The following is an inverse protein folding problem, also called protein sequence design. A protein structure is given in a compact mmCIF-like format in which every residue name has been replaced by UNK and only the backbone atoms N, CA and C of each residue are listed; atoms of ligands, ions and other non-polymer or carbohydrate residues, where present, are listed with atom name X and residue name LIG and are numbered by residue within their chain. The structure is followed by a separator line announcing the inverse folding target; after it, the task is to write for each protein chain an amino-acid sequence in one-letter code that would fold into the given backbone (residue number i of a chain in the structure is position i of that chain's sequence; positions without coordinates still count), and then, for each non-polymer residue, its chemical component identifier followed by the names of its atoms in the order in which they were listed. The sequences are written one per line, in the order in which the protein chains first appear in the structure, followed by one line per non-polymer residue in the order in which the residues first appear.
data_IF_977863582850
#
_entry.id   IF_977863582850
#
_cell.length_a   1.000
_cell.length_b   1.000
_cell.length_c   1.000
_cell.angle_alpha   90.00
_cell.angle_beta   90.00
_cell.angle_gamma   90.00
#
_symmetry.space_group_name_H-M   'P 1'
#
loop_
_entity.id
_entity.type
_entity.pdbx_description
1 polymer ?
#
# COMPACT_ATOMS: atom_id res chain seq x y z
N UNK A 1 -0.74 19.95 -2.02
CA UNK A 1 -0.52 19.16 -3.58
C UNK A 1 0.04 17.28 -2.96
N UNK A 2 -0.27 16.38 -3.87
CA UNK A 2 -0.01 15.08 -3.36
C UNK A 2 0.86 14.75 -4.60
N UNK A 3 2.11 13.96 -4.32
CA UNK A 3 2.35 13.00 -5.64
C UNK A 3 2.62 11.84 -4.94
N UNK A 4 2.58 10.91 -6.57
CA UNK A 4 2.89 9.64 -6.03
C UNK A 4 3.59 9.15 -7.22
N UNK A 5 4.26 8.08 -7.12
CA UNK A 5 5.51 7.79 -7.74
C UNK A 5 5.04 6.29 -7.76
N UNK A 6 5.08 5.70 -9.36
CA UNK A 6 4.95 4.31 -9.20
C UNK A 6 6.21 3.94 -10.26
N UNK A 7 6.98 2.42 -9.71
CA UNK A 7 8.10 2.54 -10.41
C UNK A 7 7.81 1.37 -10.71
N UNK A 8 7.34 1.11 -12.33
CA UNK A 8 7.28 -0.25 -13.09
C UNK A 8 8.25 -0.75 -13.72
N UNK A 9 8.14 -1.74 -14.02
CA UNK A 9 9.55 -2.73 -14.72
C UNK A 9 9.36 -1.98 -16.08
N UNK A 10 8.62 -1.20 -16.81
CA UNK A 10 8.25 -0.75 -18.42
C UNK A 10 9.03 0.87 -17.92
N UNK A 11 8.26 1.51 -17.29
CA UNK A 11 7.96 2.86 -17.02
C UNK A 11 7.96 2.84 -15.79
N UNK A 12 8.46 4.73 -15.15
CA UNK A 12 8.24 5.30 -14.02
C UNK A 12 7.41 6.27 -14.60
N UNK A 13 5.94 6.42 -13.72
CA UNK A 13 5.18 7.34 -13.79
C UNK A 13 5.08 8.51 -12.20
N UNK A 14 5.06 9.34 -12.70
CA UNK A 14 4.85 10.78 -11.84
C UNK A 14 3.33 11.23 -11.62
N UNK A 15 2.55 11.12 -10.94
CA UNK A 15 1.00 12.14 -10.49
C UNK A 15 1.26 12.70 -9.41
N UNK A 16 1.15 14.27 -10.21
CA UNK A 16 0.65 14.93 -9.13
C UNK A 16 -0.81 15.72 -8.98
N UNK A 17 -1.26 15.65 -7.78
CA UNK A 17 -2.63 15.90 -7.56
C UNK A 17 -2.53 17.01 -6.51
N UNK A 18 -4.36 17.87 -6.28
CA UNK A 18 -4.12 18.70 -5.75
C UNK A 18 -5.46 18.21 -5.26
N UNK A 19 -6.07 18.21 -3.61
CA UNK A 19 -6.89 18.04 -3.19
C UNK A 19 -7.51 19.24 -2.81
N UNK A 20 -8.93 19.31 -3.25
CA UNK A 20 -10.10 20.26 -3.51
C UNK A 20 -10.31 20.45 -2.21
N UNK A 21 -11.84 21.73 -2.21
CA UNK A 21 -12.24 21.81 -0.89
C UNK A 21 -13.18 20.95 -0.43
N UNK A 22 -14.15 20.39 -1.93
CA UNK A 22 -14.92 18.91 -2.11
C UNK A 22 -14.11 17.55 -1.86
N UNK A 23 -12.59 17.27 -0.88
CA UNK A 23 -12.40 16.35 -1.13
C UNK A 23 -11.51 15.55 -2.18
N UNK A 24 -12.66 16.62 -3.70
CA UNK A 24 -11.99 15.27 -4.74
C UNK A 24 -10.61 15.74 -5.27
N UNK A 25 -9.52 14.80 -5.60
CA UNK A 25 -8.07 15.14 -6.46
C UNK A 25 -8.39 15.35 -7.35
N UNK A 26 -7.77 16.55 -7.82
CA UNK A 26 -7.35 17.10 -9.65
C UNK A 26 -6.06 16.65 -9.65
N UNK A 27 -6.01 16.11 -10.86
CA UNK A 27 -4.81 15.84 -10.96
C UNK A 27 -4.16 16.83 -11.79
N UNK A 28 -2.97 17.52 -11.92
CA UNK A 28 -2.49 19.02 -12.00
C UNK A 28 -1.58 18.82 -12.96
N UNK A 29 -0.87 17.45 -12.64
CA UNK A 29 0.44 17.28 -13.23
C UNK A 29 1.19 16.15 -13.54
N UNK A 30 1.48 14.97 -14.34
CA UNK A 30 1.87 14.23 -14.58
C UNK A 30 3.02 13.97 -15.69
N UNK A 31 4.31 13.28 -15.00
CA UNK A 31 5.57 12.34 -15.71
C UNK A 31 5.65 11.47 -15.96
N UNK A 32 6.44 10.94 -17.01
CA UNK A 32 6.82 9.51 -17.72
C UNK A 32 8.21 9.20 -18.33
N UNK A 33 8.41 8.40 -17.34
CA UNK A 33 10.20 7.71 -18.08
C UNK A 33 9.88 6.31 -18.71
N UNK A 34 11.09 5.70 -19.34
CA UNK A 34 10.95 4.05 -19.43
C UNK A 34 12.23 3.78 -18.46
N UNK A 35 11.47 3.04 -17.94
CA UNK A 35 12.52 2.53 -16.89
C UNK A 35 13.01 1.44 -17.33
N UNK A 36 14.18 1.27 -17.15
CA UNK A 36 15.30 0.20 -17.44
C UNK A 36 16.17 -0.07 -16.07
N UNK A 37 15.96 0.39 -15.03
CA UNK A 37 16.31 -0.32 -13.63
C UNK A 37 15.35 -1.54 -13.26
N UNK A 38 14.82 -2.09 -13.06
CA UNK A 38 13.89 -2.98 -12.85
C UNK A 38 13.79 -4.41 -13.68
N UNK A 39 13.29 -5.19 -12.73
CA UNK A 39 13.59 -6.81 -13.56
C UNK A 39 12.36 -7.38 -12.97
N UNK A 40 10.82 -8.01 -12.61
CA UNK A 40 10.57 -8.39 -12.33
C UNK A 40 9.64 -7.36 -11.27
N UNK A 41 9.43 -6.27 -11.01
CA UNK A 41 9.15 -5.19 -9.82
C UNK A 41 10.37 -5.22 -8.94
N UNK A 42 11.98 -5.62 -9.36
CA UNK A 42 12.50 -5.17 -8.53
C UNK A 42 13.88 -4.57 -9.19
N UNK A 43 14.54 -3.59 -7.97
CA UNK A 43 15.60 -2.77 -8.71
C UNK A 43 17.00 -3.94 -8.43
N UNK A 44 17.42 -3.99 -10.19
CA UNK A 44 18.47 -4.49 -10.83
C UNK A 44 19.75 -3.00 -10.52
N UNK A 45 19.28 -1.97 -11.15
CA UNK A 45 20.10 -0.81 -11.25
C UNK A 45 19.60 0.36 -10.50
N UNK A 46 20.36 0.70 -9.53
CA UNK A 46 20.25 1.96 -8.88
C UNK A 46 20.39 2.87 -9.75
N UNK A 47 21.19 3.61 -10.67
CA UNK A 47 21.45 4.41 -11.69
C UNK A 47 20.44 4.91 -12.21
N UNK A 48 20.39 4.20 -13.27
CA UNK A 48 19.46 3.91 -14.54
C UNK A 48 17.76 3.84 -13.26
N UNK A 49 17.86 3.41 -12.37
CA UNK A 49 16.15 3.67 -11.73
C UNK A 49 16.55 5.29 -11.46
N UNK A 50 17.44 5.43 -10.82
CA UNK A 50 17.67 6.84 -10.40
C UNK A 50 17.24 8.01 -11.33
N UNK A 51 17.85 7.69 -12.79
CA UNK A 51 17.83 8.55 -13.78
C UNK A 51 15.86 8.85 -14.12
N UNK A 52 15.53 7.16 -14.33
CA UNK A 52 13.91 7.32 -14.98
C UNK A 52 13.40 8.29 -13.89
N UNK A 53 13.28 8.07 -12.35
CA UNK A 53 12.85 8.57 -11.59
C UNK A 53 13.05 10.05 -11.80
N UNK A 54 14.09 10.45 -12.42
CA UNK A 54 14.66 12.00 -12.13
C UNK A 54 13.72 12.96 -13.29
N UNK A 55 14.02 12.35 -14.27
CA UNK A 55 12.97 12.67 -15.89
C UNK A 55 11.37 12.41 -15.41
N UNK A 56 10.97 11.39 -15.65
CA UNK A 56 9.25 11.18 -14.97
C UNK A 56 9.32 13.06 -13.81
N UNK A 57 9.90 12.60 -12.78
CA UNK A 57 9.90 14.05 -11.89
C UNK A 57 9.85 15.11 -11.92
N UNK A 58 10.87 15.64 -12.89
CA UNK A 58 11.24 16.69 -13.93
C UNK A 58 9.93 17.20 -14.86
N UNK A 59 9.41 16.10 -15.62
CA UNK A 59 8.14 16.32 -16.22
C UNK A 59 7.20 16.77 -15.80
N UNK A 60 6.36 15.83 -14.56
CA UNK A 60 5.69 16.11 -14.24
C UNK A 60 5.71 17.56 -13.41
N UNK A 61 6.51 17.84 -12.61
CA UNK A 61 6.88 19.38 -11.97
C UNK A 61 6.86 20.12 -12.84
N UNK A 62 7.27 20.40 -14.25
CA UNK A 62 6.93 21.41 -15.32
C UNK A 62 5.26 21.15 -15.85
N UNK A 63 4.77 20.27 -15.79
CA UNK A 63 3.47 20.28 -15.78
C UNK A 63 2.39 21.25 -14.99
N UNK A 64 3.25 20.18 -13.61
CA UNK A 64 2.15 21.12 -12.50
C UNK A 64 2.49 22.68 -12.04
N UNK A 65 3.32 22.89 -12.52
CA UNK A 65 4.41 23.88 -11.81
C UNK A 65 4.66 24.14 -10.46
N UNK A 66 5.46 23.21 -10.41
CA UNK A 66 5.29 23.05 -8.61
C UNK A 66 6.67 22.07 -8.64
N UNK A 67 7.34 22.29 -7.11
CA UNK A 67 8.01 21.59 -6.80
C UNK A 67 7.40 20.01 -5.76
N UNK A 68 8.14 19.15 -5.99
CA UNK A 68 7.81 17.62 -5.60
C UNK A 68 9.18 17.68 -4.69
N UNK A 69 9.06 17.56 -3.46
CA UNK A 69 10.07 17.24 -2.51
C UNK A 69 9.14 15.98 -1.76
N UNK A 70 8.53 15.22 -1.79
CA UNK A 70 8.40 14.25 -1.18
C UNK A 70 6.89 13.38 -1.30
N UNK A 71 6.88 12.15 -1.58
CA UNK A 71 6.04 10.92 -2.53
C UNK A 71 5.65 10.33 -1.85
N UNK A 72 4.67 9.24 -2.28
CA UNK A 72 3.60 8.09 -1.78
C UNK A 72 4.39 7.15 -3.21
N UNK A 73 4.91 5.92 -2.66
CA UNK A 73 5.61 5.15 -3.34
C UNK A 73 4.69 3.97 -3.69
N UNK A 74 5.06 3.27 -4.43
CA UNK A 74 4.28 1.72 -4.92
C UNK A 74 5.41 0.69 -4.81
N UNK A 75 5.23 -0.84 -4.38
CA UNK A 75 5.95 -2.06 -4.46
C UNK A 75 4.91 -3.27 -4.95
N UNK A 76 5.68 -3.53 -5.49
CA UNK A 76 5.18 -5.06 -5.95
C UNK A 76 6.28 -5.99 -6.59
N UNK A 77 5.83 -6.93 -7.00
CA UNK A 77 7.25 -8.23 -7.32
C UNK A 77 7.04 -9.80 -6.90
N UNK A 78 7.72 -10.31 -6.83
CA UNK A 78 7.62 -12.00 -6.49
C UNK A 78 8.22 -12.22 -5.16
N UNK A 79 9.03 -10.90 -4.49
CA UNK A 79 9.29 -11.06 -3.75
C UNK A 79 7.79 -10.98 -2.09
N UNK A 80 6.67 -10.24 -2.74
CA UNK A 80 5.65 -9.82 -1.76
C UNK A 80 5.11 -11.32 -1.37
N UNK A 81 4.90 -11.22 -0.48
CA UNK A 81 4.09 -12.56 0.03
C UNK A 81 2.84 -12.00 1.07
N UNK A 82 1.59 -12.96 1.00
CA UNK A 82 0.68 -12.77 2.30
C UNK A 82 0.60 -13.85 2.67
N UNK A 83 -0.47 -13.88 3.99
CA UNK A 83 -0.98 -14.92 4.86
C UNK A 83 -1.84 -14.37 5.50
N UNK A 84 -3.10 -15.23 5.98
CA UNK A 84 -3.78 -14.69 6.67
C UNK A 84 -3.52 -15.10 8.04
N UNK A 85 -4.07 -14.32 8.67
CA UNK A 85 -3.90 -14.69 10.65
C UNK A 85 -5.15 -14.05 11.75
N UNK A 86 -5.23 -14.57 12.65
CA UNK A 86 -6.54 -14.51 13.69
C UNK A 86 -5.80 -13.70 14.94
N UNK A 87 -6.18 -12.65 15.06
CA UNK A 87 -6.47 -12.03 16.72
C UNK A 87 -7.95 -12.42 17.88
N UNK A 88 -7.40 -12.76 18.80
CA UNK A 88 -8.51 -12.42 20.30
C UNK A 88 -8.39 -11.73 21.12
N UNK A 89 -9.17 -11.61 21.47
CA UNK A 89 -8.80 -10.71 22.98
C UNK A 89 -10.26 -10.53 23.44
N UNK A 90 -10.30 -10.86 25.11
CA UNK A 90 -11.20 -10.54 26.06
C UNK A 90 -11.79 -9.31 26.05
N UNK A 91 -12.85 -8.83 25.85
CA UNK A 91 -13.78 -7.06 26.38
C UNK A 91 -13.91 -7.39 27.80
N UNK A 92 -13.47 -6.14 28.05
CA UNK A 92 -13.37 -5.90 29.55
C UNK A 92 -14.69 -4.88 29.89
N UNK A 93 -14.92 -4.02 29.23
CA UNK A 93 -16.35 -3.23 29.55
C UNK A 93 -17.43 -3.45 28.98
N UNK A 94 -17.76 -4.73 28.96
CA UNK A 94 -19.49 -5.20 28.41
C UNK A 94 -19.06 -4.61 26.76
N UNK A 95 -18.25 -3.95 26.45
CA UNK A 95 -18.62 -3.25 24.89
C UNK A 95 -17.00 -3.15 23.81
N UNK A 96 -17.09 -2.90 23.34
CA UNK A 96 -15.90 -2.98 22.69
C UNK A 96 -15.15 -1.48 22.19
N UNK A 97 -14.53 -1.50 22.40
CA UNK A 97 -13.59 0.22 22.56
C UNK A 97 -12.45 -0.44 21.43
N UNK A 98 -11.77 1.26 21.12
CA UNK A 98 -10.74 1.32 20.46
C UNK A 98 -9.74 0.88 20.64
N UNK A 99 -9.51 0.57 21.80
CA UNK A 99 -8.71 0.02 22.34
C UNK A 99 -8.40 -1.97 22.11
N UNK A 100 -9.71 -2.05 22.29
CA UNK A 100 -9.90 -3.67 22.13
C UNK A 100 -9.61 -4.53 20.61
N UNK A 101 -10.01 -2.89 20.03
CA UNK A 101 -9.55 -2.98 18.29
C UNK A 101 -8.62 -2.85 18.04
N UNK A 102 -7.48 -2.30 18.50
CA UNK A 102 -5.69 -2.34 18.63
C UNK A 102 -5.43 -2.93 18.85
N UNK A 103 -5.52 -3.67 20.18
CA UNK A 103 -5.62 -5.20 21.04
C UNK A 103 -5.73 -6.61 19.82
N UNK A 104 -6.48 -6.19 19.37
CA UNK A 104 -6.70 -7.61 18.47
C UNK A 104 -6.24 -7.32 17.46
N UNK A 105 -6.20 -6.34 16.71
CA UNK A 105 -5.11 -6.66 15.24
C UNK A 105 -3.67 -6.42 15.99
N UNK A 106 -3.00 -5.79 17.00
CA UNK A 106 -1.79 -6.11 17.14
C UNK A 106 -1.14 -7.75 17.62
N UNK A 107 -2.27 -8.01 18.46
CA UNK A 107 -2.71 -10.03 18.53
C UNK A 107 -2.49 -10.61 17.09
N UNK A 108 -3.38 -10.22 16.27
CA UNK A 108 -3.70 -11.11 14.90
C UNK A 108 -1.73 -10.87 13.93
N UNK A 109 -1.45 -9.31 14.08
CA UNK A 109 -0.04 -8.62 13.88
C UNK A 109 1.40 -9.70 14.07
N UNK A 110 1.19 -10.03 15.27
CA UNK A 110 2.21 -11.58 16.30
C UNK A 110 2.66 -12.71 15.64
N UNK A 111 2.56 -12.44 14.12
CA UNK A 111 2.98 -13.94 13.25
C UNK A 111 4.85 -13.19 13.19
N UNK A 112 4.98 -14.70 12.95
CA UNK A 112 6.48 -14.79 12.89
C UNK A 112 6.97 -15.18 11.09
N UNK A 113 7.55 -14.03 11.05
CA UNK A 113 8.31 -13.37 9.42
C UNK A 113 9.43 -14.19 9.18
N UNK A 114 9.83 -14.65 7.91
CA UNK A 114 11.33 -14.52 7.99
C UNK A 114 12.33 -13.46 8.04
N UNK A 115 13.32 -13.26 7.94
CA UNK A 115 14.12 -12.59 8.94
C UNK A 115 14.23 -11.60 7.89
N UNK A 116 14.22 -11.65 6.71
CA UNK A 116 14.06 -10.55 5.41
C UNK A 116 13.26 -10.37 5.03
N UNK A 117 12.19 -10.47 5.69
CA UNK A 117 10.61 -9.85 5.29
C UNK A 117 10.22 -9.02 6.14
N UNK A 118 8.89 -8.40 5.89
CA UNK A 118 8.26 -6.93 6.99
C UNK A 118 7.09 -6.83 6.71
N UNK A 119 6.38 -6.52 7.12
CA UNK A 119 4.60 -6.47 7.14
C UNK A 119 4.69 -4.89 6.30
N UNK A 120 3.95 -4.57 5.02
CA UNK A 120 3.66 -3.83 4.31
C UNK A 120 2.59 -3.60 4.83
N UNK A 121 1.31 -4.38 4.99
CA UNK A 121 -0.50 -4.06 5.09
C UNK A 121 -0.80 -5.22 6.43
N UNK A 122 -1.52 -4.75 6.60
CA UNK A 122 -2.83 -5.62 7.71
C UNK A 122 -3.87 -5.26 7.23
N UNK A 123 -4.86 -6.12 6.56
CA UNK A 123 -5.88 -5.84 6.16
C UNK A 123 -7.34 -6.32 6.92
N UNK A 124 -7.97 -5.52 7.76
CA UNK A 124 -9.07 -6.64 8.25
C UNK A 124 -9.72 -6.86 7.50
N UNK A 125 -10.18 -8.08 7.55
CA UNK A 125 -11.66 -8.98 6.78
C UNK A 125 -12.24 -9.14 7.23
N UNK A 126 -12.75 -9.58 8.50
CA UNK A 126 -13.58 -9.63 9.16
C UNK A 126 -13.89 -9.72 10.53
N UNK A 127 -14.70 -8.80 11.64
CA UNK A 127 -14.91 -8.96 13.52
C UNK A 127 -15.59 -10.04 13.49
N UNK A 128 -15.69 -10.88 14.77
CA UNK A 128 -16.54 -11.85 15.15
C UNK A 128 -16.84 -11.13 16.72
N UNK A 129 -17.66 -11.59 17.50
CA UNK A 129 -17.96 -11.01 18.59
C UNK A 129 -19.02 -12.37 19.53
N UNK A 130 -18.24 -12.79 20.48
CA UNK A 130 -18.50 -14.31 20.65
C UNK A 130 -18.60 -15.04 19.71
N UNK A 131 -20.04 -15.57 18.56
CA UNK A 131 -20.23 -16.31 18.19
C UNK A 131 -21.17 -15.36 17.02
N UNK A 132 -20.81 -14.36 17.21
CA UNK A 132 -21.64 -13.26 16.05
C UNK A 132 -20.57 -12.91 14.97
N UNK A 133 -20.75 -13.36 13.74
CA UNK A 133 -19.55 -13.40 12.67
C UNK A 133 -20.29 -12.31 11.33
N UNK A 134 -19.27 -12.27 10.36
CA UNK A 134 -19.35 -10.77 9.49
C UNK A 134 -19.71 -9.66 9.97
N UNK A 135 -18.94 -9.13 11.05
CA UNK A 135 -19.02 -7.78 11.81
C UNK A 135 -17.83 -7.20 10.96
N UNK A 136 -18.64 -5.67 10.36
CA UNK A 136 -17.73 -5.17 9.81
C UNK A 136 -16.67 -3.85 10.67
N UNK A 137 -17.60 -3.41 11.89
CA UNK A 137 -17.58 -2.01 12.26
C UNK A 137 -18.00 -2.85 13.72
N UNK A 138 -16.60 -2.79 14.53
CA UNK A 138 -17.24 -3.90 16.25
C UNK A 138 -17.67 -2.93 17.41
N UNK A 139 -17.20 -1.57 17.40
CA UNK A 139 -17.13 -0.62 17.99
C UNK A 139 -18.81 -0.35 18.42
N UNK A 140 -18.92 -0.15 19.83
CA UNK A 140 -19.59 0.06 20.57
C UNK A 140 -20.32 -1.42 20.91
N UNK A 141 -20.15 -2.35 20.23
CA UNK A 141 -20.86 -3.53 19.86
C UNK A 141 -20.89 -4.46 21.53
N UNK A 142 -21.65 -5.18 21.83
CA UNK A 142 -22.31 -5.64 23.62
C UNK A 142 -21.10 -6.99 23.00
N UNK A 143 -20.59 -7.77 24.15
CA UNK A 143 -19.66 -9.20 23.94
C UNK A 143 -18.55 -9.12 24.95
N UNK A 144 -18.49 -10.49 25.05
CA UNK A 144 -17.26 -11.14 26.21
C UNK A 144 -15.79 -10.94 25.35
N UNK A 145 -16.37 -11.72 23.74
CA UNK A 145 -14.80 -11.65 23.34
C UNK A 145 -14.97 -11.47 21.45
N UNK A 146 -13.80 -10.44 21.65
CA UNK A 146 -13.09 -9.97 19.90
C UNK A 146 -12.23 -10.62 19.41
N UNK A 147 -12.58 -10.77 18.14
CA UNK A 147 -11.54 -11.71 17.47
C UNK A 147 -11.58 -11.03 15.68
N UNK A 148 -10.50 -10.90 15.51
CA UNK A 148 -10.47 -10.12 14.07
C UNK A 148 -9.73 -11.45 12.60
N UNK A 149 -9.84 -11.29 12.30
CA UNK A 149 -9.40 -12.21 10.57
C UNK A 149 -8.80 -11.32 10.14
N UNK A 150 -7.69 -11.09 9.60
CA UNK A 150 -6.35 -10.12 8.79
C UNK A 150 -5.75 -11.10 7.86
N UNK A 151 -5.83 -10.20 6.64
CA UNK A 151 -4.65 -10.72 5.93
C UNK A 151 -3.48 -9.84 5.88
N UNK A 152 -2.60 -10.50 6.30
CA UNK A 152 -0.97 -9.32 6.38
C UNK A 152 -0.49 -9.60 4.71
N UNK A 153 0.04 -8.74 4.52
CA UNK A 153 0.89 -8.66 3.20
C UNK A 153 2.45 -8.34 3.54
N UNK A 154 3.72 -8.65 3.47
CA UNK A 154 4.49 -8.54 3.47
C UNK A 154 5.59 -8.71 2.36
N UNK A 155 7.24 -7.77 2.33
CA UNK A 155 8.02 -8.03 1.24
C UNK A 155 8.95 -7.66 1.78
N UNK A 156 10.25 -7.86 0.66
CA UNK A 156 11.75 -7.80 1.13
C UNK A 156 12.29 -6.74 1.74
N UNK A 157 12.26 -6.60 2.82
CA UNK A 157 13.28 -5.51 3.11
C UNK A 157 14.20 -4.70 2.39
N UNK A 158 14.95 -6.00 1.40
CA UNK A 158 15.99 -5.30 0.93
C UNK A 158 15.42 -4.57 -0.77
N UNK A 159 14.29 -5.18 -0.75
CA UNK A 159 13.37 -5.04 -1.64
C UNK A 159 12.71 -3.28 -1.60
N UNK A 160 12.70 -3.66 -0.64
CA UNK A 160 12.06 -1.73 0.17
C UNK A 160 12.89 -0.54 0.25
N UNK A 161 14.30 -1.09 0.98
CA UNK A 161 15.34 -0.46 1.21
C UNK A 161 15.65 0.32 -0.12
N UNK A 162 15.91 -0.72 -1.27
CA UNK A 162 16.50 -0.33 -3.02
C UNK A 162 15.40 0.58 -3.33
N UNK A 163 14.23 0.53 -3.30
CA UNK A 163 13.14 1.25 -3.63
C UNK A 163 13.31 2.72 -3.14
N UNK A 164 13.53 3.06 -1.67
CA UNK A 164 13.60 4.28 -0.68
C UNK A 164 14.96 4.91 -0.87
N UNK A 165 16.12 4.05 -1.17
CA UNK A 165 17.55 4.51 -1.89
C UNK A 165 17.66 5.13 -3.09
N UNK A 166 16.76 4.66 -3.93
CA UNK A 166 16.43 5.39 -5.05
C UNK A 166 15.60 6.91 -5.01
N UNK A 167 14.44 7.19 -4.74
CA UNK A 167 14.09 8.25 -4.52
C UNK A 167 14.89 9.26 -3.36
N UNK A 168 15.30 8.74 -2.02
CA UNK A 168 15.98 9.45 -1.44
C UNK A 168 17.48 10.04 -2.16
N UNK A 169 17.73 9.01 -3.29
CA UNK A 169 19.33 9.71 -3.95
C UNK A 169 18.86 10.58 -5.10
N UNK A 170 17.32 10.89 -5.56
CA UNK A 170 16.72 12.10 -6.47
C UNK A 170 16.59 13.14 -5.71
N UNK A 171 16.77 13.13 -4.41
CA UNK A 171 16.52 14.36 -3.66
C UNK A 171 14.71 14.40 -3.12
N UNK A 172 14.51 13.33 -2.90
CA UNK A 172 12.90 12.72 -2.54
C UNK A 172 12.54 12.24 -1.02
N UNK A 173 11.64 12.64 -0.40
CA UNK A 173 11.24 12.09 0.84
C UNK A 173 10.34 10.97 0.49
N UNK A 174 10.09 9.76 1.14
CA UNK A 174 8.81 8.45 1.01
C UNK A 174 8.25 8.99 2.29
N UNK A 175 6.97 9.46 1.94
CA UNK A 175 5.72 9.48 2.89
C UNK A 175 5.50 8.38 3.04
N UNK A 176 4.85 7.41 2.18
CA UNK A 176 4.54 5.71 2.75
C UNK A 176 4.76 5.37 1.58
N UNK A 177 5.06 3.51 1.83
CA UNK A 177 4.99 2.79 0.57
C UNK A 177 4.19 2.02 0.66
N UNK A 178 2.93 1.77 -0.52
CA UNK A 178 1.76 1.27 -0.96
C UNK A 178 2.30 -0.07 -1.95
N UNK A 179 1.33 -0.89 -1.32
CA UNK A 179 1.17 -2.64 -2.30
C UNK A 179 0.61 -2.40 -3.73
N UNK A 180 1.21 -1.87 -4.56
CA UNK A 180 0.39 -1.65 -6.10
C UNK A 180 -0.82 -2.14 -6.20
N UNK A 181 -0.88 -3.54 -6.74
CA UNK A 181 -2.45 -4.20 -6.56
C UNK A 181 -3.27 -3.59 -5.36
N UNK A 182 -3.05 -3.14 -4.22
CA UNK A 182 -4.05 -2.49 -3.51
C UNK A 182 -4.41 -1.23 -4.01
N UNK A 183 -3.59 -0.64 -4.40
CA UNK A 183 -3.44 1.02 -5.18
C UNK A 183 -4.11 0.92 -6.53
N UNK A 184 -4.20 -0.28 -7.01
CA UNK A 184 -4.86 -0.57 -8.52
C UNK A 184 -6.28 -0.65 -8.07
N UNK A 185 -6.80 -1.78 -7.12
CA UNK A 185 -8.10 -2.25 -6.42
C UNK A 185 -8.96 -0.72 -5.99
N UNK A 186 -7.93 0.09 -5.54
CA UNK A 186 -8.79 1.41 -5.54
C UNK A 186 -9.28 2.46 -6.25
N UNK A 187 -8.61 2.56 -7.50
CA UNK A 187 -8.74 3.11 -8.50
C UNK A 187 -9.65 2.60 -9.74
N UNK A 188 -9.90 1.28 -9.24
CA UNK A 188 -10.68 0.98 -10.45
C UNK A 188 -11.99 -0.45 -10.10
N UNK A 189 -11.90 -0.44 -9.00
CA UNK A 189 -13.09 -1.35 -8.63
C UNK A 189 -14.25 -0.02 -7.76
N UNK A 190 -15.49 -0.61 -8.12
CA UNK A 190 -16.45 0.28 -7.37
C UNK A 190 -16.82 -0.65 -5.98
N UNK A 191 -16.90 -0.04 -4.70
CA UNK A 191 -17.51 -0.68 -3.87
C UNK A 191 -18.67 -1.97 -3.93
N UNK A 192 -19.40 -1.79 -5.14
CA UNK A 192 -20.37 -3.32 -5.29
C UNK A 192 -19.52 -4.50 -5.41
N UNK A 193 -18.10 -4.01 -6.36
CA UNK A 193 -17.90 -5.36 -6.91
C UNK A 193 -16.35 -5.61 -5.56
N UNK A 194 -16.54 -4.45 -4.95
CA UNK A 194 -15.82 -5.02 -3.75
C UNK A 194 -16.35 -5.83 -2.49
N UNK A 195 -17.36 -5.71 -2.67
CA UNK A 195 -18.68 -6.43 -1.61
C UNK A 195 -19.01 -7.41 -2.43
N UNK A 196 -19.30 -7.74 -4.01
CA UNK A 196 -19.63 -8.79 -4.50
C UNK A 196 -18.26 -9.92 -4.50
N UNK A 197 -17.30 -9.25 -4.26
CA UNK A 197 -16.24 -10.53 -4.22
C UNK A 197 -15.58 -10.46 -6.06
N UNK A 198 -14.66 -10.00 -6.19
CA UNK A 198 -14.26 -9.75 -7.74
C UNK A 198 -12.10 -10.21 -7.80
N UNK A 199 -12.05 -10.99 -8.67
CA UNK A 199 -10.93 -10.84 -9.12
C UNK A 199 -9.66 -9.57 -9.97
N UNK A 200 -9.17 -9.16 -9.33
CA UNK A 200 -8.51 -8.20 -10.14
C UNK A 200 -7.08 -8.50 -10.79
N UNK A 201 -7.07 -8.68 -12.18
CA UNK A 201 -5.55 -8.83 -12.37
C UNK A 201 -4.82 -7.49 -13.29
N UNK A 202 -3.72 -7.48 -12.68
CA UNK A 202 -2.66 -6.27 -12.99
C UNK A 202 -1.41 -6.93 -13.86
N UNK A 203 -1.69 -6.62 -15.19
CA UNK A 203 -0.87 -7.23 -16.36
C UNK A 203 0.16 -6.15 -16.54
N UNK A 204 1.56 -6.01 -15.44
CA UNK A 204 2.62 -5.28 -16.03
C UNK A 204 3.91 -5.50 -16.92
N UNK A 205 4.81 -4.41 -16.99
CA UNK A 205 5.89 -4.87 -18.10
C UNK A 205 6.88 -5.68 -17.58
N UNK A 206 6.66 -6.72 -16.32
CA UNK A 206 7.40 -7.83 -15.83
C UNK A 206 6.89 -8.59 -14.66
N UNK A 207 5.74 -7.92 -14.30
CA UNK A 207 4.80 -8.89 -13.33
C UNK A 207 3.73 -8.48 -13.99
N UNK A 208 2.71 -9.61 -12.89
CA UNK A 208 1.14 -10.19 -13.52
C UNK A 208 1.21 -10.26 -11.93
N UNK A 209 0.17 -9.29 -11.34
CA UNK A 209 -0.38 -9.66 -9.64
C UNK A 209 -1.62 -9.41 -9.99
#
# INVERSE_FOLDING_TARGET
TIAALDIGTSKVVVIVAELQLDGVLKIIGKGQHVSKGLKKGVVINIDNTMQAIQRAVEEAELMADCKITEVYTGIAGSHIKSLNSHGMVIIKDEEVTQMDVDRVRETAEAVTLPTDQEVLHTLDQEYMIDDQQDIKEPLEMSGNKLNVKVHIISGSIAARMNIIKCIKRCGLDVIDLVFQPLASSEAVLTNDEKELGVCLVDIGGGTTD
#
